data_IF_819486438527
#
_entry.id   IF_819486438527
#
_cell.length_a   1.000
_cell.length_b   1.000
_cell.length_c   1.000
_cell.angle_alpha   90.00
_cell.angle_beta   90.00
_cell.angle_gamma   90.00
#
_symmetry.space_group_name_H-M   'P 1'
#
loop_
_entity.id
_entity.type
_entity.pdbx_description
1 polymer ?
#
# COMPACT_ATOMS: atom_id res chain seq x y z
N UNK A 1 29.06 -11.82 -10.74
CA UNK A 1 27.91 -11.40 -11.49
C UNK A 1 27.12 -12.14 -11.51
N UNK A 2 25.65 -12.56 -11.34
CA UNK A 2 24.88 -13.48 -11.17
C UNK A 2 24.06 -13.59 -12.69
N UNK A 3 24.66 -13.85 -13.50
CA UNK A 3 24.40 -14.03 -15.10
C UNK A 3 23.21 -14.98 -14.67
N UNK A 4 21.88 -14.52 -15.52
CA UNK A 4 20.51 -15.07 -16.19
C UNK A 4 19.19 -15.29 -14.62
N UNK A 5 19.93 -14.43 -13.63
CA UNK A 5 18.61 -14.36 -12.96
C UNK A 5 17.74 -12.68 -12.81
N UNK A 6 16.53 -13.14 -13.40
CA UNK A 6 15.98 -11.56 -13.43
C UNK A 6 16.14 -10.77 -11.80
N UNK A 7 16.10 -9.90 -11.81
CA UNK A 7 16.17 -9.01 -10.63
C UNK A 7 15.16 -8.96 -9.57
N UNK A 8 15.10 -9.31 -8.44
CA UNK A 8 13.92 -9.09 -7.78
C UNK A 8 13.25 -7.39 -7.83
N UNK A 9 12.26 -7.28 -8.52
CA UNK A 9 11.55 -5.83 -8.73
C UNK A 9 10.76 -5.86 -7.68
N UNK A 10 10.27 -6.61 -6.67
CA UNK A 10 9.19 -6.45 -6.04
C UNK A 10 8.88 -5.22 -5.30
N UNK A 11 10.06 -4.72 -4.83
CA UNK A 11 10.00 -3.12 -4.17
C UNK A 11 10.07 -2.27 -5.30
N UNK A 12 10.45 -2.43 -6.37
CA UNK A 12 10.00 -1.67 -7.36
C UNK A 12 8.98 -1.23 -7.64
N UNK A 13 8.11 0.07 -7.45
CA UNK A 13 7.25 0.93 -8.12
C UNK A 13 7.13 2.04 -8.88
N UNK A 14 6.64 2.08 -10.08
CA UNK A 14 7.15 3.64 -11.05
C UNK A 14 5.75 4.30 -10.49
N UNK A 15 5.86 5.40 -10.80
CA UNK A 15 5.53 6.68 -10.77
C UNK A 15 4.52 6.44 -11.26
N UNK A 16 2.87 6.67 -11.30
CA UNK A 16 1.88 6.84 -12.44
C UNK A 16 1.27 5.40 -12.54
N UNK A 17 2.23 4.23 -11.57
CA UNK A 17 1.11 2.74 -11.25
C UNK A 17 -0.06 2.85 -10.91
N UNK A 18 -0.97 1.65 -10.85
CA UNK A 18 -1.94 2.04 -9.68
C UNK A 18 -1.95 1.20 -8.79
N UNK A 19 -2.63 1.53 -7.81
CA UNK A 19 -2.37 1.24 -6.55
C UNK A 19 -3.34 1.28 -5.48
N UNK A 20 -3.51 0.32 -4.98
CA UNK A 20 -4.67 -0.37 -3.52
C UNK A 20 -4.51 0.07 -2.72
N UNK A 21 -5.07 0.97 -1.90
CA UNK A 21 -4.65 1.24 -0.45
C UNK A 21 -5.68 0.71 0.52
N UNK A 22 -5.33 -0.41 1.52
CA UNK A 22 -6.24 -0.70 2.14
C UNK A 22 -7.16 0.27 3.39
N UNK A 23 -8.49 0.35 3.36
CA UNK A 23 -8.64 1.02 4.65
C UNK A 23 -9.03 0.25 5.76
N UNK A 24 -8.62 1.26 7.06
CA UNK A 24 -9.11 0.47 8.30
C UNK A 24 -10.35 0.28 8.73
N UNK A 25 -11.05 -0.83 8.65
CA UNK A 25 -12.42 -0.72 8.83
C UNK A 25 -12.92 -0.84 9.70
N UNK A 26 -13.99 -0.09 10.37
CA UNK A 26 -14.23 0.49 11.91
C UNK A 26 -14.92 -0.74 12.55
N UNK A 27 -13.97 -2.00 12.97
CA UNK A 27 -14.25 -3.11 13.80
C UNK A 27 -13.62 -2.97 15.24
N UNK A 28 -14.76 -2.70 16.16
CA UNK A 28 -14.43 -2.33 17.42
C UNK A 28 -14.04 -4.18 17.69
N UNK A 29 -13.06 -4.32 17.95
CA UNK A 29 -12.77 -5.71 19.07
C UNK A 29 -10.81 -5.18 19.07
N UNK A 30 -10.59 -5.00 20.20
CA UNK A 30 -9.26 -5.25 20.89
C UNK A 30 -9.12 -6.81 21.38
N UNK A 31 -8.26 -6.99 20.64
CA UNK A 31 -7.67 -8.30 20.52
C UNK A 31 -6.09 -8.56 19.56
N UNK A 32 -5.21 -9.13 20.76
CA UNK A 32 -3.75 -9.56 19.47
C UNK A 32 -4.02 -9.86 17.94
N UNK A 33 -5.17 -10.74 17.79
CA UNK A 33 -5.00 -11.16 16.68
C UNK A 33 -6.07 -10.39 15.68
N UNK A 34 -5.96 -9.27 15.95
CA UNK A 34 -7.30 -8.54 15.00
C UNK A 34 -6.33 -7.94 13.91
N UNK A 35 -4.95 -7.88 13.70
CA UNK A 35 -4.62 -6.98 13.09
C UNK A 35 -4.98 -7.63 11.59
N UNK A 36 -5.19 -8.67 10.97
CA UNK A 36 -5.01 -9.10 9.70
C UNK A 36 -6.21 -9.37 9.40
N UNK A 37 -7.22 -10.13 10.06
CA UNK A 37 -8.70 -10.50 9.71
C UNK A 37 -9.54 -8.95 9.35
N UNK A 38 -8.70 -7.62 10.33
CA UNK A 38 -9.94 -6.80 10.22
C UNK A 38 -9.74 -5.56 9.05
N UNK A 39 -8.88 -5.66 8.23
CA UNK A 39 -9.10 -4.97 7.47
C UNK A 39 -9.96 -5.42 6.13
N UNK A 40 -11.21 -4.97 6.55
CA UNK A 40 -12.38 -5.27 5.79
C UNK A 40 -12.06 -4.58 4.20
N UNK A 41 -11.66 -5.68 3.44
CA UNK A 41 -11.16 -5.38 1.93
C UNK A 41 -11.78 -4.28 1.10
N UNK A 42 -11.95 -2.96 1.80
CA UNK A 42 -12.34 -1.39 1.25
C UNK A 42 -11.02 -1.40 0.82
N UNK A 43 -10.78 -1.93 -0.02
CA UNK A 43 -9.35 -1.22 -1.28
C UNK A 43 -9.15 0.22 -1.86
N UNK A 44 -8.72 0.86 -1.55
CA UNK A 44 -9.22 2.40 -2.57
C UNK A 44 -8.53 2.48 -3.41
N UNK A 45 -8.65 2.70 -4.62
CA UNK A 45 -7.78 2.38 -5.62
C UNK A 45 -7.56 4.04 -6.31
N UNK A 46 -6.33 4.30 -6.20
CA UNK A 46 -5.44 5.40 -6.46
C UNK A 46 -3.74 4.96 -7.28
N UNK A 47 -3.03 5.86 -7.20
CA UNK A 47 -2.30 6.09 -8.36
C UNK A 47 -0.69 6.66 -7.46
N UNK A 48 0.19 5.68 -7.41
CA UNK A 48 1.48 5.72 -6.64
C UNK A 48 2.27 7.14 -7.30
N UNK A 49 2.42 8.18 -6.43
CA UNK A 49 3.31 9.03 -6.96
C UNK A 49 4.98 8.88 -6.09
N UNK A 50 5.17 8.54 -5.00
CA UNK A 50 6.43 8.32 -4.79
C UNK A 50 6.40 7.39 -2.95
N UNK A 51 7.89 7.39 -2.79
CA UNK A 51 8.33 6.87 -1.74
C UNK A 51 8.77 8.35 -0.54
N UNK A 52 8.14 8.44 0.48
CA UNK A 52 8.63 8.93 1.54
C UNK A 52 9.69 8.72 2.20
N UNK A 53 9.09 7.45 2.56
CA UNK A 53 10.16 6.50 3.10
C UNK A 53 10.24 4.87 2.80
N UNK A 54 11.27 4.14 3.66
CA UNK A 54 11.32 2.57 2.83
C UNK A 54 10.50 1.59 3.06
N UNK A 55 9.11 2.45 3.80
CA UNK A 55 8.10 1.43 2.97
C UNK A 55 6.52 2.45 3.47
N UNK A 56 6.63 4.05 3.32
CA UNK A 56 5.62 4.48 3.26
C UNK A 56 5.64 5.28 2.12
N UNK A 57 4.52 5.03 1.35
CA UNK A 57 4.30 5.15 -0.16
C UNK A 57 3.28 6.61 -0.12
N UNK A 58 3.43 7.28 -1.06
CA UNK A 58 2.43 8.59 -1.31
C UNK A 58 1.81 8.08 -2.54
N UNK A 59 0.57 8.36 -2.30
CA UNK A 59 -0.64 7.38 -3.71
C UNK A 59 -1.37 8.92 -3.33
N UNK A 60 -2.09 9.13 -4.78
CA UNK A 60 -2.98 9.92 -4.87
C UNK A 60 -4.58 9.49 -4.98
N UNK A 61 -5.66 10.06 -4.46
CA UNK A 61 -6.79 9.07 -4.36
C UNK A 61 -7.62 10.09 -5.12
N UNK A 62 -8.03 10.14 -6.12
CA UNK A 62 -9.13 10.93 -7.35
C UNK A 62 -10.26 11.09 -6.82
N UNK A 63 -10.92 10.38 -5.38
CA UNK A 63 -12.36 9.93 -5.40
C UNK A 63 -12.49 11.45 -3.95
N UNK A 64 -10.94 11.42 -3.71
CA UNK A 64 -10.99 12.89 -2.05
C UNK A 64 -10.19 13.98 -2.77
N UNK A 65 -9.98 13.54 -3.97
CA UNK A 65 -8.67 15.07 -4.72
C UNK A 65 -7.79 14.91 -3.63
N UNK A 66 -7.06 13.93 -3.20
CA UNK A 66 -6.11 13.94 -1.75
C UNK A 66 -4.98 13.27 -2.51
N UNK A 67 -3.42 13.27 -1.64
CA UNK A 67 -2.46 12.21 -1.41
C UNK A 67 -2.74 11.66 0.06
N UNK A 68 -2.22 10.36 -0.10
CA UNK A 68 -2.54 9.64 1.12
C UNK A 68 -0.89 9.13 1.09
N UNK A 69 -0.34 8.89 2.64
CA UNK A 69 0.56 8.05 3.13
C UNK A 69 0.23 6.84 3.73
N UNK A 70 0.70 5.39 2.50
CA UNK A 70 0.06 4.24 3.16
C UNK A 70 1.68 3.37 3.06
N UNK A 71 1.34 2.57 4.26
CA UNK A 71 2.41 2.17 4.66
C UNK A 71 1.95 0.26 4.01
N UNK A 72 3.10 -0.31 3.95
CA UNK A 72 3.33 -1.20 3.34
C UNK A 72 3.32 -2.27 4.80
N UNK A 73 2.03 -3.07 4.51
CA UNK A 73 1.72 -4.45 5.65
C UNK A 73 2.43 -5.45 5.35
N UNK A 74 3.66 -6.26 5.22
CA UNK A 74 4.31 -7.20 5.50
C UNK A 74 3.14 -8.25 6.28
#
# INVERSE_FOLDING_TARGET
>A
IVYGKKPDCSGARISGSLAYVLRKGSSQTRGKNARLHKLKAVSIKGWYLGRSASNIFEIWIPEFNKVVYARDVL
#
